data_IF_569078596984
#
_entry.id   IF_569078596984
#
_cell.length_a   1.000
_cell.length_b   1.000
_cell.length_c   1.000
_cell.angle_alpha   90.00
_cell.angle_beta   90.00
_cell.angle_gamma   90.00
#
_symmetry.space_group_name_H-M   'P 1'
#
loop_
_entity.id
_entity.type
_entity.pdbx_description
1 polymer ?
#
# COMPACT_ATOMS: atom_id res chain seq x y z
N UNK A 1 14.76 15.23 -0.84
CA UNK A 1 13.74 14.57 -0.56
C UNK A 1 12.03 15.08 0.10
N UNK A 2 11.72 15.63 -0.24
CA UNK A 2 10.49 16.04 1.01
C UNK A 2 9.02 15.74 0.53
N UNK A 3 8.30 15.23 1.37
CA UNK A 3 6.98 15.00 0.91
C UNK A 3 6.21 15.29 2.02
N UNK A 4 5.09 15.42 1.51
CA UNK A 4 3.76 16.40 1.80
C UNK A 4 3.30 17.07 1.23
N UNK A 5 2.79 18.61 2.64
CA UNK A 5 1.92 19.44 2.21
C UNK A 5 3.50 20.66 0.96
N UNK A 6 2.93 20.97 -0.04
CA UNK A 6 3.40 21.50 -1.12
C UNK A 6 4.37 23.03 -0.51
N UNK A 7 3.02 23.75 0.08
CA UNK A 7 3.98 24.67 0.76
C UNK A 7 5.11 25.29 1.46
N UNK A 8 5.08 23.64 2.48
CA UNK A 8 6.84 23.97 3.08
C UNK A 8 7.75 23.39 2.57
N UNK A 9 7.88 23.15 1.59
CA UNK A 9 8.83 22.26 0.39
C UNK A 9 8.99 23.39 -0.25
N UNK A 10 8.09 23.92 -0.76
CA UNK A 10 8.15 25.37 -1.99
C UNK A 10 9.00 26.61 -0.87
N UNK A 11 8.84 26.73 0.45
CA UNK A 11 8.78 27.79 1.15
C UNK A 11 10.31 27.43 1.84
N UNK A 12 10.92 26.43 1.97
CA UNK A 12 11.52 25.69 2.68
C UNK A 12 12.84 25.82 1.35
N UNK A 13 12.30 25.19 0.01
CA UNK A 13 13.53 25.48 -1.24
C UNK A 13 13.95 26.88 -1.53
N UNK A 14 12.69 27.72 -1.22
CA UNK A 14 12.70 29.45 -2.04
C UNK A 14 14.01 30.20 -0.84
N UNK A 15 13.76 29.85 0.66
CA UNK A 15 14.51 30.40 1.77
C UNK A 15 15.85 29.97 2.00
N UNK A 16 16.35 28.41 1.27
CA UNK A 16 17.97 28.28 1.05
C UNK A 16 18.12 27.84 -0.11
N UNK A 17 17.33 29.26 -1.28
CA UNK A 17 18.36 28.53 -2.71
C UNK A 17 18.35 27.70 -3.11
N UNK A 18 17.93 26.53 -2.70
CA UNK A 18 17.57 25.45 -3.63
C UNK A 18 16.69 25.58 -4.82
N UNK A 19 17.06 24.58 -6.00
CA UNK A 19 16.57 24.59 -7.17
C UNK A 19 15.54 23.30 -6.85
N UNK A 20 13.98 23.61 -7.15
CA UNK A 20 12.48 22.54 -6.72
C UNK A 20 12.03 22.14 -8.00
N UNK A 21 11.57 20.94 -7.88
CA UNK A 21 10.58 20.19 -8.55
C UNK A 21 9.35 20.22 -7.58
N UNK A 22 8.59 20.26 -7.75
CA UNK A 22 7.16 19.77 -7.08
C UNK A 22 6.25 19.03 -7.83
N UNK A 23 5.97 17.76 -8.04
CA UNK A 23 5.38 16.62 -7.95
C UNK A 23 3.68 17.06 -7.89
N UNK A 24 2.98 17.48 -8.74
CA UNK A 24 1.10 18.01 -8.66
C UNK A 24 0.99 16.24 -9.19
N UNK A 25 -0.01 15.93 -8.69
CA UNK A 25 -0.92 14.96 -8.66
C UNK A 25 -2.45 15.38 -8.96
N UNK A 26 -2.94 16.34 -8.25
CA UNK A 26 -4.13 16.92 -8.20
C UNK A 26 -4.69 18.36 -8.71
N UNK A 27 -3.52 19.16 -7.75
CA UNK A 27 -2.99 20.64 -7.82
C UNK A 27 -1.72 20.86 -7.94
N UNK A 28 -1.02 21.79 -8.72
CA UNK A 28 -0.43 22.44 -8.26
C UNK A 28 0.16 23.77 -7.43
N UNK A 29 -0.71 23.45 -6.35
CA UNK A 29 -0.41 24.62 -4.99
C UNK A 29 0.93 25.91 -4.99
N UNK A 30 0.88 27.18 -4.96
CA UNK A 30 2.08 28.04 -4.77
C UNK A 30 2.27 28.32 -6.23
N UNK A 31 1.97 27.88 -7.42
CA UNK A 31 2.85 28.02 -8.92
C UNK A 31 3.74 29.18 -9.16
N UNK A 32 3.37 30.44 -8.50
CA UNK A 32 4.02 31.41 -8.22
C UNK A 32 5.73 31.15 -7.86
N UNK A 33 5.80 30.97 -7.12
CA UNK A 33 6.78 29.98 -5.91
C UNK A 33 7.51 29.16 -6.49
N UNK A 34 7.08 27.97 -6.79
CA UNK A 34 7.71 26.43 -7.44
C UNK A 34 8.66 27.17 -8.68
N UNK A 35 9.65 26.57 -8.71
CA UNK A 35 10.60 26.93 -9.58
C UNK A 35 10.28 26.27 -10.83
N UNK A 36 10.15 24.68 -10.85
CA UNK A 36 9.47 23.78 -11.73
C UNK A 36 8.36 22.98 -11.09
N UNK A 37 7.25 22.83 -12.04
CA UNK A 37 6.16 21.78 -11.82
C UNK A 37 6.34 20.74 -12.55
N UNK A 38 6.17 19.17 -11.99
CA UNK A 38 5.88 18.33 -12.94
C UNK A 38 4.56 17.75 -12.49
N UNK A 39 3.77 17.76 -13.36
CA UNK A 39 2.19 17.82 -13.68
C UNK A 39 1.63 16.22 -13.63
N UNK A 40 0.86 15.57 -13.31
CA UNK A 40 0.39 14.17 -13.26
C UNK A 40 -0.04 14.35 -14.78
N UNK A 41 -0.87 14.72 -15.31
CA UNK A 41 -1.80 14.83 -16.18
C UNK A 41 -1.85 16.51 -16.42
N UNK A 42 -2.66 15.99 -18.01
CA UNK A 42 -3.01 17.89 -18.71
C UNK A 42 -4.02 18.47 -18.12
N UNK A 43 -4.75 17.92 -16.95
CA UNK A 43 -5.72 18.60 -16.27
C UNK A 43 -5.06 19.30 -15.39
N UNK A 44 -4.27 18.71 -14.43
CA UNK A 44 -3.64 19.59 -13.34
C UNK A 44 -2.83 20.49 -14.09
N UNK A 45 -2.08 20.45 -15.07
CA UNK A 45 -1.52 21.45 -15.63
C UNK A 45 -2.63 22.83 -16.44
N UNK A 46 -4.10 22.13 -16.82
CA UNK A 46 -4.37 23.33 -17.24
C UNK A 46 -5.28 24.20 -15.84
N UNK A 47 -5.37 23.42 -14.96
CA UNK A 47 -5.69 24.86 -13.90
C UNK A 47 -4.38 25.59 -13.14
N UNK A 48 -3.26 25.85 -13.60
CA UNK A 48 -1.86 26.28 -13.55
C UNK A 48 -2.28 28.08 -14.58
N UNK A 49 -2.62 28.94 -14.09
CA UNK A 49 -2.78 30.46 -14.44
C UNK A 49 -1.70 30.95 -15.43
N UNK A 50 -1.94 30.83 -16.61
CA UNK A 50 -1.07 30.55 -18.20
C UNK A 50 -0.18 31.15 -17.65
N UNK A 51 0.07 32.75 -16.88
CA UNK A 51 1.30 32.86 -16.95
C UNK A 51 2.57 32.36 -16.51
N UNK A 52 2.31 30.75 -15.60
CA UNK A 52 2.87 29.94 -15.01
C UNK A 52 3.26 28.53 -15.13
N UNK A 53 2.28 28.42 -17.09
CA UNK A 53 2.33 26.56 -17.74
C UNK A 53 3.68 26.72 -18.33
N UNK A 54 4.47 27.83 -18.52
CA UNK A 54 6.19 27.43 -18.86
C UNK A 54 6.86 26.57 -18.03
N UNK A 55 6.43 26.61 -16.95
CA UNK A 55 7.08 26.31 -15.52
C UNK A 55 6.69 24.96 -15.29
N UNK A 56 5.71 24.35 -15.91
CA UNK A 56 5.01 23.09 -15.90
C UNK A 56 5.02 22.25 -16.86
N UNK A 57 5.34 20.98 -16.75
CA UNK A 57 5.60 19.76 -17.68
C UNK A 57 4.86 18.57 -17.41
N UNK A 58 3.79 18.29 -18.26
CA UNK A 58 3.26 16.70 -17.90
C UNK A 58 4.08 15.63 -17.93
N UNK A 59 4.25 14.82 -16.58
CA UNK A 59 5.22 14.04 -16.89
C UNK A 59 4.72 12.44 -16.35
N UNK A 60 3.16 12.28 -16.32
CA UNK A 60 2.53 11.31 -16.10
C UNK A 60 2.36 11.01 -14.34
N UNK A 61 1.65 9.88 -13.93
CA UNK A 61 1.83 9.21 -12.98
C UNK A 61 2.38 8.72 -12.72
N UNK A 62 3.30 8.89 -11.51
CA UNK A 62 4.74 8.20 -10.68
C UNK A 62 4.20 6.52 -10.53
N UNK A 63 3.43 6.72 -10.38
CA UNK A 63 2.94 4.69 -9.55
C UNK A 63 2.11 4.15 -11.02
N UNK A 64 1.99 4.81 -12.27
CA UNK A 64 2.06 3.89 -13.13
C UNK A 64 3.38 2.88 -13.51
N UNK A 65 4.66 3.88 -13.55
CA UNK A 65 5.69 3.34 -13.81
C UNK A 65 6.36 1.88 -12.67
N UNK A 66 5.80 1.77 -11.84
CA UNK A 66 6.04 0.09 -11.26
C UNK A 66 5.73 -0.82 -11.95
N UNK A 67 5.16 -0.82 -13.21
CA UNK A 67 4.69 -2.05 -14.17
C UNK A 67 6.33 -2.42 -14.84
N UNK A 68 6.97 -1.75 -14.68
CA UNK A 68 8.41 -2.08 -15.71
C UNK A 68 9.25 -3.12 -15.34
N UNK A 69 9.28 -3.67 -14.04
CA UNK A 69 10.42 -4.39 -13.54
C UNK A 69 9.49 -6.08 -12.96
N UNK A 70 8.50 -6.61 -13.37
CA UNK A 70 7.82 -7.30 -12.86
C UNK A 70 7.99 -8.73 -13.63
N UNK A 71 9.08 -9.45 -13.08
CA UNK A 71 10.00 -10.93 -12.85
C UNK A 71 8.53 -12.13 -12.37
N UNK A 72 8.18 -13.65 -12.69
CA UNK A 72 7.62 -14.52 -12.21
C UNK A 72 8.90 -14.89 -11.17
N UNK A 73 7.91 -14.90 -9.38
CA UNK A 73 8.63 -15.44 -8.63
C UNK A 73 7.97 -17.16 -8.57
N UNK A 74 8.84 -18.16 -8.33
CA UNK A 74 8.95 -19.73 -8.09
C UNK A 74 7.61 -19.67 -7.09
N UNK A 75 8.08 -19.52 -5.86
CA UNK A 75 7.10 -19.75 -4.81
C UNK A 75 5.39 -19.66 -5.11
N UNK A 76 5.87 -18.24 -5.85
CA UNK A 76 4.16 -18.24 -5.65
C UNK A 76 3.49 -18.66 -7.10
N UNK A 77 3.58 -19.02 -8.20
CA UNK A 77 3.70 -19.57 -9.37
C UNK A 77 3.05 -20.81 -9.41
N UNK A 78 1.90 -20.74 -9.85
CA UNK A 78 0.89 -22.31 -9.86
C UNK A 78 -0.28 -22.27 -8.63
N UNK A 79 0.44 -21.49 -7.81
CA UNK A 79 -0.94 -20.95 -6.63
C UNK A 79 -1.84 -19.89 -7.00
N UNK A 80 -2.92 -20.14 -6.44
CA UNK A 80 -3.92 -19.02 -6.34
C UNK A 80 -3.60 -18.33 -4.60
N UNK A 81 -3.07 -16.73 -4.92
CA UNK A 81 -2.89 -16.24 -4.00
C UNK A 81 -4.00 -15.01 -3.89
N UNK A 82 -4.09 -14.70 -2.96
CA UNK A 82 -5.34 -13.61 -2.27
C UNK A 82 -4.22 -12.52 -1.60
N UNK A 83 -3.92 -11.12 -2.08
CA UNK A 83 -3.37 -10.40 -1.02
C UNK A 83 -4.19 -9.76 -0.16
N UNK A 84 -4.29 -9.45 1.05
CA UNK A 84 -4.41 -8.80 2.19
C UNK A 84 -3.47 -7.44 2.82
N UNK A 85 -4.03 -6.49 1.99
CA UNK A 85 -3.21 -4.70 2.82
C UNK A 85 -4.33 -4.25 3.49
N UNK A 86 -4.20 -4.48 4.92
CA UNK A 86 -4.87 -3.83 5.96
C UNK A 86 -4.54 -1.98 6.44
N UNK A 87 -3.61 -1.51 5.84
CA UNK A 87 -3.12 -0.10 5.62
C UNK A 87 -1.77 -0.44 6.08
N UNK A 88 -1.13 0.93 6.14
CA UNK A 88 0.15 1.08 7.09
C UNK A 88 0.32 2.03 7.95
N UNK A 89 -1.01 2.64 8.40
CA UNK A 89 -0.98 3.81 9.58
C UNK A 89 -1.34 2.89 10.64
N UNK A 90 -1.40 3.30 11.73
CA UNK A 90 -1.99 2.60 13.20
C UNK A 90 -3.77 2.58 13.09
N UNK A 91 -3.96 3.83 12.74
CA UNK A 91 -5.62 3.84 12.89
C UNK A 91 -6.25 2.56 11.62
N UNK A 92 -5.46 2.96 10.76
CA UNK A 92 -6.37 2.09 9.98
C UNK A 92 -5.36 0.28 9.99
N UNK A 93 -4.66 0.59 10.53
CA UNK A 93 -4.66 -1.54 10.81
C UNK A 93 -5.05 -1.65 11.88
N UNK A 94 -5.23 -0.96 13.20
CA UNK A 94 -6.63 -1.05 14.18
C UNK A 94 -8.05 -1.79 13.94
N UNK A 95 -8.46 -1.27 12.70
CA UNK A 95 -9.59 -1.60 12.11
C UNK A 95 -9.62 -2.62 11.36
N UNK A 96 -8.52 -2.66 10.54
CA UNK A 96 -8.13 -3.78 9.04
C UNK A 96 -7.94 -4.70 9.51
N UNK A 97 -6.70 -4.74 10.37
CA UNK A 97 -6.48 -6.50 10.86
C UNK A 97 -7.17 -7.28 11.67
N UNK A 98 -8.48 -6.72 12.66
CA UNK A 98 -9.44 -7.67 12.74
C UNK A 98 -10.33 -8.34 11.80
N UNK A 99 -10.63 -7.16 11.22
CA UNK A 99 -11.59 -6.98 9.80
C UNK A 99 -11.13 -8.51 8.96
N UNK A 100 -9.83 -8.27 8.26
CA UNK A 100 -9.28 -9.05 7.26
C UNK A 100 -8.52 -10.29 7.94
N UNK A 101 -8.37 -10.56 9.38
CA UNK A 101 -8.50 -12.03 9.73
C UNK A 101 -9.73 -12.60 9.59
N UNK A 102 -10.71 -12.31 10.09
CA UNK A 102 -12.12 -12.92 10.14
C UNK A 102 -12.90 -12.72 8.42
N UNK A 103 -12.23 -12.00 7.40
CA UNK A 103 -12.16 -12.29 6.29
C UNK A 103 -11.24 -13.09 5.87
N UNK A 104 -10.34 -13.68 6.12
CA UNK A 104 -9.50 -14.65 6.02
C UNK A 104 -9.59 -15.61 6.33
N UNK A 105 -10.66 -16.43 7.94
CA UNK A 105 -10.70 -17.51 8.27
C UNK A 105 -11.77 -17.85 7.29
N UNK A 106 -13.20 -16.97 6.77
CA UNK A 106 -14.19 -16.88 5.98
C UNK A 106 -13.85 -17.74 4.61
N UNK A 107 -12.79 -17.10 3.96
CA UNK A 107 -12.42 -17.28 2.66
C UNK A 107 -11.64 -18.74 2.71
N UNK A 108 -11.21 -19.27 4.15
CA UNK A 108 -10.89 -20.96 4.32
C UNK A 108 -11.53 -21.96 4.41
N UNK A 109 -13.17 -21.41 4.94
CA UNK A 109 -14.54 -21.68 4.93
C UNK A 109 -14.72 -21.97 3.57
N UNK A 110 -14.68 -21.14 2.84
CA UNK A 110 -15.37 -21.79 1.72
C UNK A 110 -14.03 -22.45 0.57
N UNK A 111 -13.03 -22.86 1.11
CA UNK A 111 -12.24 -23.80 0.27
C UNK A 111 -10.53 -23.48 0.42
N UNK A 112 -9.85 -24.85 0.11
CA UNK A 112 -8.59 -24.89 0.54
C UNK A 112 -7.69 -24.33 -0.36
N UNK A 113 -7.65 -24.28 -1.26
CA UNK A 113 -7.23 -23.86 -2.83
C UNK A 113 -6.67 -22.70 -3.03
N UNK A 114 -6.55 -22.02 -1.70
CA UNK A 114 -6.96 -20.19 -2.15
C UNK A 114 -5.34 -20.40 -0.81
N UNK A 115 -4.23 -19.46 -0.92
CA UNK A 115 -3.18 -19.16 0.11
C UNK A 115 -3.43 -17.24 0.01
N UNK A 116 -3.46 -16.85 1.29
CA UNK A 116 -3.40 -15.97 1.93
C UNK A 116 -2.08 -15.17 2.17
N UNK A 117 -1.87 -13.89 1.53
CA UNK A 117 -0.31 -13.10 2.01
C UNK A 117 -0.71 -11.41 2.48
N UNK A 118 -0.32 -11.02 3.23
CA UNK A 118 -0.05 -9.57 4.07
C UNK A 118 0.93 -9.10 3.64
N UNK A 119 1.47 -8.11 2.32
CA UNK A 119 2.52 -7.56 2.41
C UNK A 119 2.62 -6.73 3.27
N UNK A 120 3.48 -6.38 4.27
CA UNK A 120 3.74 -4.98 4.97
C UNK A 120 5.14 -4.46 4.96
N UNK A 121 5.02 -3.26 5.24
CA UNK A 121 5.98 -2.14 4.93
C UNK A 121 7.21 -2.48 5.94
N UNK A 122 8.98 -2.89 5.75
CA UNK A 122 9.61 -2.93 6.98
C UNK A 122 9.76 -2.38 7.75
N UNK A 123 9.11 -0.48 7.88
CA UNK A 123 8.66 -0.15 9.46
C UNK A 123 7.45 -0.55 10.08
N UNK A 124 6.70 -1.78 9.49
CA UNK A 124 5.41 -2.64 10.29
C UNK A 124 6.21 -3.79 11.44
N UNK A 125 5.72 -3.38 12.45
CA UNK A 125 6.41 -3.98 13.83
C UNK A 125 5.23 -5.10 13.77
N UNK A 126 5.60 -6.45 13.86
CA UNK A 126 4.15 -7.60 14.10
C UNK A 126 3.69 -7.42 15.19
N UNK A 127 4.82 -7.10 16.49
CA UNK A 127 3.69 -6.49 17.51
C UNK A 127 2.99 -5.51 17.43
N UNK A 128 2.45 -4.75 16.28
CA UNK A 128 1.48 -3.74 15.80
C UNK A 128 0.18 -5.36 16.32
N UNK A 129 0.38 -6.34 15.22
CA UNK A 129 -0.73 -7.28 14.65
C UNK A 129 -1.21 -7.99 16.04
N UNK A 130 -0.42 -7.94 16.69
CA UNK A 130 -0.54 -8.94 18.03
C UNK A 130 -1.33 -7.89 19.12
N UNK A 131 -1.00 -6.68 19.21
CA UNK A 131 -1.73 -5.21 20.17
C UNK A 131 -3.27 -5.02 19.12
N UNK A 132 -3.53 -4.67 18.17
CA UNK A 132 -4.60 -4.64 17.07
C UNK A 132 -5.26 -5.76 17.38
N UNK A 133 -5.29 -6.99 17.91
CA UNK A 133 -6.25 -8.03 17.67
C UNK A 133 -6.49 -8.53 19.19
N UNK A 134 -5.68 -7.59 20.47
CA UNK A 134 -5.65 -7.78 21.41
C UNK A 134 -7.20 -6.79 21.61
N UNK A 135 -7.23 -7.31 23.49
CA UNK A 135 -8.81 -7.09 24.02
C UNK A 135 -8.39 -5.19 24.64
N UNK A 136 -7.63 -4.47 24.57
CA UNK A 136 -7.29 -3.29 24.27
C UNK A 136 -7.98 -2.25 22.92
N UNK A 137 -7.71 -3.45 21.46
CA UNK A 137 -8.54 -2.79 20.66
C UNK A 137 -9.88 -2.89 20.80
N UNK A 138 -10.92 -1.62 21.24
CA UNK A 138 -12.14 -1.85 21.36
C UNK A 138 -12.85 -2.45 19.67
N UNK A 139 -11.88 -2.48 18.45
CA UNK A 139 -13.10 -2.94 17.53
C UNK A 139 -12.75 -4.61 17.49
N UNK A 140 -11.80 -5.18 18.34
CA UNK A 140 -11.91 -6.82 18.10
C UNK A 140 -13.01 -7.37 18.62
N UNK A 141 -13.63 -7.22 19.50
CA UNK A 141 -15.26 -7.31 20.25
C UNK A 141 -16.15 -7.75 19.10
N UNK A 142 -16.12 -7.07 18.05
CA UNK A 142 -17.08 -7.21 16.89
C UNK A 142 -16.64 -8.33 15.82
N UNK A 143 -15.48 -9.68 15.86
CA UNK A 143 -15.05 -10.37 14.97
C UNK A 143 -14.73 -11.49 15.86
N UNK A 144 -14.56 -12.04 15.35
CA UNK A 144 -14.89 -13.54 16.32
C UNK A 144 -12.95 -14.42 16.42
N UNK A 145 -12.39 -14.07 15.14
CA UNK A 145 -11.57 -14.53 14.44
C UNK A 145 -10.24 -13.62 15.47
N UNK A 146 -8.65 -14.79 15.90
CA UNK A 146 -8.00 -14.49 16.68
C UNK A 146 -6.45 -14.80 15.85
N UNK A 147 -5.42 -14.12 16.31
CA UNK A 147 -4.03 -14.74 15.96
C UNK A 147 -3.41 -16.03 17.58
N UNK A 148 -3.49 -16.53 16.97
CA UNK A 148 -2.82 -18.08 17.58
C UNK A 148 -1.58 -18.42 17.55
N UNK A 149 -0.96 -17.76 16.17
CA UNK A 149 0.84 -17.71 16.70
C UNK A 149 1.01 -17.08 15.60
N UNK A 150 2.61 -16.70 15.49
CA UNK A 150 3.04 -16.27 14.16
C UNK A 150 4.31 -16.89 14.39
N UNK A 151 4.28 -17.37 13.28
CA UNK A 151 6.59 -17.93 13.66
C UNK A 151 7.25 -17.41 12.03
N UNK A 152 8.14 -17.43 12.68
CA UNK A 152 9.35 -16.84 11.13
C UNK A 152 9.46 -18.50 10.71
N UNK A 153 9.56 -17.80 9.49
CA UNK A 153 10.16 -18.69 8.12
C UNK A 153 11.02 -18.67 7.35
N UNK A 154 12.18 -19.82 7.60
CA UNK A 154 13.38 -19.78 6.71
C UNK A 154 13.25 -19.90 5.33
N UNK A 155 14.42 -20.02 5.11
CA UNK A 155 14.55 -20.04 3.46
C UNK A 155 12.96 -19.91 2.43
N UNK A 156 12.83 -18.91 2.61
CA UNK A 156 11.17 -18.77 1.76
C UNK A 156 11.59 -17.02 1.24
N UNK A 157 10.35 -16.68 0.28
CA UNK A 157 10.06 -15.19 0.32
C UNK A 157 9.77 -14.58 1.52
N UNK A 158 8.58 -15.05 2.10
CA UNK A 158 8.06 -14.68 2.95
C UNK A 158 8.68 -15.22 4.35
N UNK A 159 8.31 -13.90 5.42
CA UNK A 159 9.03 -13.55 6.33
C UNK A 159 8.62 -14.79 7.75
N UNK A 160 7.32 -14.56 7.68
CA UNK A 160 7.00 -14.90 8.95
C UNK A 160 4.95 -15.92 8.05
N UNK A 161 4.74 -16.50 9.08
CA UNK A 161 3.19 -17.42 9.11
C UNK A 161 2.73 -17.00 10.11
N UNK A 162 1.43 -16.18 10.06
CA UNK A 162 0.42 -16.02 10.77
C UNK A 162 -0.67 -17.48 11.04
N UNK A 163 -0.76 -17.49 11.88
CA UNK A 163 -1.87 -19.14 12.34
C UNK A 163 -3.02 -18.03 13.24
N UNK A 164 -4.36 -18.36 12.64
CA UNK A 164 -5.61 -17.85 13.27
C UNK A 164 -5.97 -18.80 14.31
N UNK A 165 -7.03 -18.80 15.21
CA UNK A 165 -7.35 -19.71 16.09
C UNK A 165 -8.20 -20.56 15.23
N UNK A 166 -8.73 -20.27 14.01
CA UNK A 166 -9.86 -21.35 13.06
C UNK A 166 -8.63 -22.46 12.05
N UNK A 167 -7.08 -21.98 12.48
CA UNK A 167 -6.15 -23.01 11.51
C UNK A 167 -6.04 -22.41 10.36
N UNK A 168 -6.18 -20.70 9.96
CA UNK A 168 -6.24 -20.00 8.86
C UNK A 168 -4.86 -19.82 8.29
N UNK A 169 -3.84 -20.32 7.94
CA UNK A 169 -2.69 -19.44 7.68
C UNK A 169 -2.37 -18.37 6.78
N UNK A 170 -1.72 -17.36 7.16
CA UNK A 170 -1.97 -15.98 6.39
C UNK A 170 -0.71 -16.03 6.00
N UNK A 171 -0.05 -15.84 5.22
CA UNK A 171 1.79 -15.51 4.81
C UNK A 171 1.99 -14.23 4.71
N UNK A 172 3.20 -13.72 5.98
CA UNK A 172 3.20 -12.01 6.17
C UNK A 172 5.00 -11.93 5.11
N UNK A 173 4.95 -11.12 3.88
CA UNK A 173 6.57 -10.99 3.47
C UNK A 173 6.66 -9.29 3.37
N UNK A 174 7.66 -8.75 4.37
CA UNK A 174 8.08 -7.86 4.75
C UNK A 174 9.13 -7.50 3.52
N UNK A 175 8.97 -6.77 3.06
CA UNK A 175 10.05 -6.20 1.86
C UNK A 175 9.75 -4.27 1.66
N UNK A 176 10.88 -3.68 1.31
CA UNK A 176 10.79 -2.30 0.44
C UNK A 176 9.72 -2.23 -0.45
N UNK A 177 9.68 -3.36 -1.42
CA UNK A 177 8.69 -3.57 -2.65
C UNK A 177 8.16 -4.80 -2.81
N UNK A 178 6.67 -4.70 -3.00
CA UNK A 178 6.07 -6.36 -3.03
C UNK A 178 4.90 -6.11 -4.57
N UNK A 179 5.59 -5.16 -5.38
CA UNK A 179 4.94 -5.02 -6.70
C UNK A 179 5.10 -6.43 -7.68
N UNK A 180 6.10 -6.95 -7.41
CA UNK A 180 6.73 -8.06 -8.41
C UNK A 180 5.90 -9.51 -7.91
N UNK A 181 5.19 -9.29 -6.43
CA UNK A 181 4.49 -10.59 -5.66
C UNK A 181 3.20 -10.30 -5.80
N UNK A 182 2.83 -9.22 -5.86
CA UNK A 182 1.44 -8.38 -5.73
C UNK A 182 0.78 -8.81 -7.43
N UNK A 183 2.03 -8.20 -8.12
CA UNK A 183 0.88 -8.61 -9.48
C UNK A 183 0.91 -10.10 -10.12
N UNK A 184 1.34 -10.92 -9.27
CA UNK A 184 0.70 -12.69 -9.77
C UNK A 184 -0.36 -13.38 -8.93
N UNK A 185 -0.35 -12.14 -8.02
CA UNK A 185 -1.61 -12.65 -7.13
C UNK A 185 -2.95 -12.37 -7.74
N UNK A 186 -3.87 -13.18 -7.81
CA UNK A 186 -5.52 -13.08 -8.18
C UNK A 186 -6.47 -11.69 -7.91
N UNK A 187 -6.25 -11.62 -7.04
CA UNK A 187 -6.99 -10.37 -5.82
C UNK A 187 -6.28 -9.71 -5.32
N UNK A 188 -6.69 -8.98 -4.74
CA UNK A 188 -6.45 -8.20 -3.13
C UNK A 188 -7.55 -7.72 -2.83
N UNK A 189 -7.02 -7.71 -1.25
CA UNK A 189 -8.11 -6.92 -0.56
C UNK A 189 -7.43 -6.07 0.19
N UNK A 190 -8.49 -4.34 0.15
CA UNK A 190 -7.40 -3.42 0.50
C UNK A 190 -8.64 -2.89 1.18
N UNK A 191 -7.67 -1.84 2.04
CA UNK A 191 -8.36 -0.45 2.49
C UNK A 191 -8.53 0.72 1.61
N UNK A 192 -8.67 1.88 1.36
CA UNK A 192 -8.65 3.17 0.48
C UNK A 192 -7.18 3.77 1.01
N UNK A 193 -6.37 3.46 -0.26
CA UNK A 193 -5.38 4.30 0.29
C UNK A 193 -4.34 4.54 -1.14
N UNK A 194 -3.09 4.97 -0.94
CA UNK A 194 -1.81 4.76 -2.29
C UNK A 194 -1.99 3.14 -2.36
N UNK A 195 -1.96 2.41 -2.01
CA UNK A 195 -2.39 0.77 -2.07
C UNK A 195 -2.89 0.53 -3.70
N UNK A 196 -4.19 1.26 -3.45
CA UNK A 196 -5.13 0.97 -4.40
C UNK A 196 -4.45 1.92 -5.59
N UNK A 197 -4.09 2.75 -6.30
CA UNK A 197 -3.34 3.36 -7.13
C UNK A 197 -2.39 2.35 -7.69
N UNK A 198 -0.97 1.79 -6.50
CA UNK A 198 0.00 0.99 -7.07
C UNK A 198 -0.70 -0.90 -7.55
N UNK A 199 -1.75 -1.05 -6.91
CA UNK A 199 -2.42 -1.90 -7.50
C UNK A 199 -3.18 -1.75 -8.57
N UNK A 200 -3.45 -0.81 -8.60
CA UNK A 200 -3.94 -0.75 -10.15
C UNK A 200 -2.96 -0.70 -11.59
N UNK A 201 -1.74 0.30 -10.98
CA UNK A 201 -1.05 0.01 -12.00
C UNK A 201 -0.35 -1.25 -11.92
N UNK A 202 -0.11 -2.23 -11.61
CA UNK A 202 0.27 -3.30 -11.64
C UNK A 202 -1.07 -4.48 -12.34
N UNK A 203 -2.25 -3.70 -12.47
CA UNK A 203 -3.44 -4.47 -13.25
C UNK A 203 -4.08 -5.56 -12.01
N UNK A 204 -4.10 -5.60 -10.93
CA UNK A 204 -4.35 -6.23 -9.81
C UNK A 204 -5.76 -6.53 -9.41
N UNK A 205 -6.37 -7.07 -9.99
CA UNK A 205 -8.04 -6.84 -9.20
C UNK A 205 -7.69 -7.02 -8.09
N UNK A 206 -9.04 -5.41 -7.60
CA UNK A 206 -9.01 -5.72 -6.05
C UNK A 206 -10.63 -5.41 -5.54
N UNK A 207 -10.75 -5.65 -4.31
CA UNK A 207 -11.93 -4.99 -3.72
C UNK A 207 -11.54 -4.08 -2.77
N UNK A 208 -12.13 -2.75 -2.43
CA UNK A 208 -11.65 -1.95 -1.33
C UNK A 208 -12.89 -2.09 -0.63
N UNK A 209 -12.37 -2.10 0.54
CA UNK A 209 -13.02 -1.71 1.61
C UNK A 209 -12.81 -0.41 2.69
N UNK A 210 -14.01 0.25 2.79
CA UNK A 210 -14.11 2.11 3.57
C UNK A 210 -13.88 1.47 4.73
#
# INVERSE_FOLDING_TARGET
FLGGDQFWNVLLAKRLGYESITYAEWIARWPRWNLHIAAMNEEVRNIIPKKFKKKCQVIGDLMADVKNNLSPIHEINNKKWIAILPGSKKAKLSIGIPFFLEVADRIKECGDNINLMIPIAPTTELEDFIFFQSAKNPITKYYSSNIKSIKKIENSIFNYVLETCKNTKIFILQQNSNHNILSQCKLALTTVGANTAELAAINLPMIVVL
#
